data_IF_738140490256
#
_entry.id   IF_738140490256
#
_cell.length_a   1.000
_cell.length_b   1.000
_cell.length_c   1.000
_cell.angle_alpha   90.00
_cell.angle_beta   90.00
_cell.angle_gamma   90.00
#
_symmetry.space_group_name_H-M   'P 1'
#
loop_
_entity.id
_entity.type
_entity.pdbx_description
1 polymer ?
#
# COMPACT_ATOMS: atom_id res chain seq x y z
N UNK A 1 -40.04 1.86 -26.22
CA UNK A 1 -38.68 2.20 -26.16
C UNK A 1 -38.78 3.12 -24.50
N UNK A 2 -37.22 2.18 -23.67
CA UNK A 2 -37.72 2.43 -22.56
C UNK A 2 -36.07 2.01 -21.74
N UNK A 3 -34.98 2.69 -21.79
CA UNK A 3 -34.52 3.06 -20.91
C UNK A 3 -33.45 1.09 -20.55
N UNK A 4 -32.39 1.22 -21.33
CA UNK A 4 -31.32 0.00 -21.36
C UNK A 4 -30.67 0.51 -19.54
N UNK A 5 -30.64 -0.17 -18.77
CA UNK A 5 -29.84 -0.13 -17.78
C UNK A 5 -28.46 -0.50 -17.98
N UNK A 6 -27.56 0.27 -18.27
CA UNK A 6 -26.41 -0.26 -18.68
C UNK A 6 -25.22 0.40 -18.07
N UNK A 7 -24.90 -0.21 -16.42
CA UNK A 7 -24.06 0.17 -15.83
C UNK A 7 -24.38 -0.94 -14.28
N UNK A 8 -23.76 -1.81 -14.97
CA UNK A 8 -23.30 -2.93 -13.71
C UNK A 8 -22.10 -4.14 -14.19
N UNK A 9 -21.09 -3.65 -15.60
CA UNK A 9 -20.57 -5.24 -16.05
C UNK A 9 -19.21 -3.97 -16.41
N UNK A 10 -18.54 -3.37 -15.69
CA UNK A 10 -17.11 -2.91 -15.96
C UNK A 10 -16.58 -2.75 -14.90
N UNK A 11 -16.32 -2.47 -13.69
CA UNK A 11 -15.96 -1.96 -12.21
C UNK A 11 -14.99 -3.37 -12.17
N UNK A 12 -13.75 -3.44 -12.25
CA UNK A 12 -12.44 -4.21 -12.44
C UNK A 12 -12.36 -4.75 -10.61
N UNK A 13 -12.44 -5.72 -9.72
CA UNK A 13 -12.87 -5.91 -8.73
C UNK A 13 -11.24 -5.52 -8.32
N UNK A 14 -11.30 -4.46 -7.77
CA UNK A 14 -10.23 -4.43 -7.33
C UNK A 14 -9.68 -4.71 -5.91
N UNK A 15 -8.56 -5.13 -5.48
CA UNK A 15 -8.03 -5.37 -4.12
C UNK A 15 -7.87 -3.95 -3.70
N UNK A 16 -8.36 -4.26 -2.36
CA UNK A 16 -8.13 -3.04 -1.04
C UNK A 16 -6.70 -2.35 -1.35
N UNK A 17 -5.68 -2.88 -1.74
CA UNK A 17 -4.38 -2.23 -2.26
C UNK A 17 -4.78 -1.94 -3.08
N UNK A 18 -5.34 -1.58 -4.28
CA UNK A 18 -5.54 -1.10 -5.48
C UNK A 18 -6.04 0.02 -5.28
N UNK A 19 -7.34 0.39 -4.20
CA UNK A 19 -8.46 1.13 -3.90
C UNK A 19 -7.32 2.35 -3.31
N UNK A 20 -6.44 1.73 -2.80
CA UNK A 20 -5.50 2.83 -1.59
C UNK A 20 -4.58 3.05 -2.78
N UNK A 21 -3.83 2.42 -3.98
CA UNK A 21 -3.25 2.96 -4.69
C UNK A 21 -3.62 4.28 -5.67
N UNK A 22 -5.30 3.88 -5.95
CA UNK A 22 -6.03 4.99 -6.95
C UNK A 22 -5.88 6.17 -6.30
N UNK A 23 -6.37 6.42 -5.12
CA UNK A 23 -6.89 7.59 -3.85
C UNK A 23 -5.43 7.89 -3.74
N UNK A 24 -4.24 7.33 -3.51
CA UNK A 24 -3.00 8.25 -2.77
C UNK A 24 -2.30 8.91 -3.45
N UNK A 25 -2.87 9.88 -4.40
CA UNK A 25 -2.04 11.10 -5.12
C UNK A 25 -0.61 10.46 -5.60
N UNK A 26 -0.13 9.80 -6.38
CA UNK A 26 0.47 9.09 -6.59
C UNK A 26 1.74 8.58 -5.26
N UNK A 27 0.87 7.52 -5.13
CA UNK A 27 1.47 7.12 -3.64
C UNK A 27 1.86 7.58 -2.56
N UNK A 28 1.67 8.67 -2.28
CA UNK A 28 1.97 10.00 -1.65
C UNK A 28 1.04 9.46 -0.17
N UNK A 29 -0.33 9.34 -0.27
CA UNK A 29 -1.04 9.18 1.03
C UNK A 29 -1.19 10.37 1.67
N UNK A 30 -1.10 9.81 3.20
CA UNK A 30 -1.10 11.23 3.79
C UNK A 30 0.39 10.83 4.99
N UNK A 31 1.34 10.09 3.91
CA UNK A 31 2.14 10.03 4.71
C UNK A 31 3.17 10.60 5.46
N UNK A 32 3.06 12.05 4.73
CA UNK A 32 3.70 13.34 5.36
C UNK A 32 3.01 13.37 6.89
N UNK A 33 1.93 13.62 6.94
CA UNK A 33 1.18 13.71 7.95
C UNK A 33 0.92 12.81 8.92
N UNK A 34 1.06 11.62 8.74
CA UNK A 34 1.18 10.52 9.38
C UNK A 34 2.62 10.15 10.27
N UNK A 35 3.50 10.86 9.54
CA UNK A 35 5.08 10.72 9.99
C UNK A 35 5.37 12.37 10.76
N UNK A 36 4.57 13.07 10.13
CA UNK A 36 4.32 14.13 11.59
C UNK A 36 3.86 14.07 12.83
N UNK A 37 2.95 13.40 12.81
CA UNK A 37 1.95 13.09 14.01
C UNK A 37 3.09 12.78 15.41
N UNK A 38 2.67 13.50 16.34
CA UNK A 38 3.31 13.08 18.17
C UNK A 38 3.51 11.75 18.44
N UNK A 39 4.84 11.28 18.36
CA UNK A 39 6.07 10.58 18.55
C UNK A 39 5.07 8.82 18.94
N UNK A 40 3.91 8.65 19.37
CA UNK A 40 3.06 6.98 18.60
C UNK A 40 3.08 6.55 18.04
N UNK A 41 4.38 6.65 17.05
CA UNK A 41 4.27 6.13 15.54
C UNK A 41 3.67 5.54 15.15
N UNK A 42 2.18 6.28 15.04
CA UNK A 42 1.48 5.82 14.53
C UNK A 42 0.86 6.19 13.04
N UNK A 43 1.18 5.27 12.19
CA UNK A 43 1.08 5.41 10.75
C UNK A 43 -0.01 4.58 10.52
N UNK A 44 -1.18 5.06 9.72
CA UNK A 44 -2.47 4.64 9.38
C UNK A 44 -2.03 3.19 8.30
N UNK A 45 -3.10 2.61 8.41
CA UNK A 45 -2.61 1.17 7.94
C UNK A 45 -2.23 1.69 6.23
N UNK A 46 -3.42 2.22 5.80
CA UNK A 46 -3.41 2.53 3.92
C UNK A 46 -1.81 3.23 3.95
N UNK A 47 -1.08 4.30 4.59
CA UNK A 47 -0.17 4.80 4.69
C UNK A 47 1.25 3.49 4.57
N UNK A 48 0.99 2.99 5.62
CA UNK A 48 2.23 1.74 6.18
C UNK A 48 2.35 0.95 4.42
N UNK A 49 0.89 0.63 3.98
CA UNK A 49 1.10 0.23 2.98
C UNK A 49 1.86 0.83 1.59
N UNK A 50 1.54 2.44 1.92
CA UNK A 50 2.18 2.98 0.55
C UNK A 50 3.77 3.17 0.81
N UNK A 51 3.64 2.80 2.20
CA UNK A 51 5.31 2.95 2.10
C UNK A 51 6.17 2.06 1.72
N UNK A 52 5.78 0.79 1.56
CA UNK A 52 6.16 -0.20 1.11
C UNK A 52 6.98 0.03 -0.48
N UNK A 53 6.09 0.82 -1.30
CA UNK A 53 6.48 1.32 -1.90
C UNK A 53 7.50 2.17 -2.10
N UNK A 54 8.31 3.20 -1.43
CA UNK A 54 9.19 3.86 -1.23
C UNK A 54 10.39 3.30 -0.65
N UNK A 55 10.23 2.15 -0.33
CA UNK A 55 11.61 1.31 0.68
C UNK A 55 12.38 0.37 -1.03
N UNK A 56 13.69 1.13 -0.93
CA UNK A 56 14.45 0.50 -1.95
C UNK A 56 14.76 -1.00 -1.11
N UNK A 57 14.93 -1.92 -1.97
CA UNK A 57 14.63 -3.24 -1.82
C UNK A 57 16.06 -3.47 -0.76
N UNK A 58 15.98 -3.84 0.03
CA UNK A 58 17.18 -4.19 1.05
C UNK A 58 18.13 -5.67 0.71
N UNK A 59 18.96 -6.16 0.45
CA UNK A 59 19.79 -7.22 0.15
C UNK A 59 19.43 -8.24 1.06
N UNK A 60 18.35 -9.32 0.29
CA UNK A 60 17.67 -10.48 1.02
C UNK A 60 18.57 -11.16 1.37
N UNK A 61 19.97 -11.32 0.59
CA UNK A 61 20.75 -12.48 0.55
C UNK A 61 21.48 -12.44 2.07
N UNK A 62 21.60 -11.66 2.60
CA UNK A 62 22.77 -11.40 4.46
C UNK A 62 21.37 -12.18 4.74
N UNK A 63 20.17 -11.68 5.25
CA UNK A 63 19.44 -12.47 5.92
C UNK A 63 18.82 -13.55 6.17
N UNK A 64 18.91 -14.40 5.19
CA UNK A 64 19.13 -16.03 4.64
C UNK A 64 20.27 -16.25 5.20
N UNK A 65 21.12 -16.41 4.97
CA UNK A 65 22.64 -16.93 5.85
C UNK A 65 22.64 -16.95 7.34
N UNK A 66 22.49 -15.44 7.87
CA UNK A 66 22.43 -15.49 9.35
C UNK A 66 21.32 -16.58 10.09
N UNK A 67 20.36 -16.89 9.60
CA UNK A 67 19.39 -17.74 9.83
C UNK A 67 19.36 -19.16 9.52
N UNK A 68 20.53 -19.69 8.46
CA UNK A 68 20.89 -20.96 8.26
C UNK A 68 22.11 -21.29 8.93
N UNK A 69 22.46 -20.18 9.93
CA UNK A 69 24.27 -20.81 10.36
C UNK A 69 23.72 -20.60 12.02
N UNK A 70 22.62 -21.14 12.31
CA UNK A 70 21.77 -21.15 13.34
C UNK A 70 21.08 -22.51 13.67
N UNK A 71 21.04 -23.09 12.85
CA UNK A 71 20.91 -24.62 12.91
C UNK A 71 21.93 -25.37 12.86
#
# INVERSE_FOLDING_TARGET
MGERDRSGANEPNLSEVEHIKASSRYLRGTIIDSLAAPLTGSVTESDAQLLKFHQSEPDRGERRRAKQAAD
#
